data_IF_389318841743
#
_entry.id   IF_389318841743
#
_cell.length_a   1.000
_cell.length_b   1.000
_cell.length_c   1.000
_cell.angle_alpha   90.00
_cell.angle_beta   90.00
_cell.angle_gamma   90.00
#
_symmetry.space_group_name_H-M   'P 1'
#
loop_
_entity.id
_entity.type
_entity.pdbx_description
1 polymer ?
#
# COMPACT_ATOMS: atom_id res chain seq x y z
N UNK A 1 -10.74 -19.31 -20.86
CA UNK A 1 -9.76 -18.83 -20.16
C UNK A 1 -10.19 -18.22 -19.01
N UNK A 2 -10.68 -18.34 -17.78
CA UNK A 2 -11.13 -17.52 -16.76
C UNK A 2 -10.08 -16.56 -16.72
N UNK A 3 -10.47 -15.33 -16.70
CA UNK A 3 -9.46 -14.20 -16.19
C UNK A 3 -9.52 -14.20 -15.01
N UNK A 4 -8.37 -14.79 -13.97
CA UNK A 4 -8.30 -14.73 -12.74
C UNK A 4 -7.97 -13.51 -12.58
N UNK A 5 -8.58 -12.52 -11.25
CA UNK A 5 -8.76 -11.24 -10.69
C UNK A 5 -7.39 -11.04 -10.13
N UNK A 6 -6.63 -10.65 -10.93
CA UNK A 6 -4.91 -10.19 -10.91
C UNK A 6 -5.04 -9.24 -9.77
N UNK A 7 -4.79 -10.32 -8.47
CA UNK A 7 -4.30 -9.53 -7.48
C UNK A 7 -3.26 -8.46 -7.62
N UNK A 8 -3.55 -7.37 -6.66
CA UNK A 8 -3.11 -5.88 -7.04
C UNK A 8 -1.49 -6.10 -7.11
N UNK A 9 -0.65 -5.39 -7.51
CA UNK A 9 0.90 -5.32 -7.87
C UNK A 9 1.32 -4.30 -6.91
N UNK A 10 2.89 -4.67 -6.35
CA UNK A 10 3.10 -3.11 -5.42
C UNK A 10 2.57 -1.95 -5.94
N UNK A 11 3.03 -1.85 -7.06
CA UNK A 11 3.09 -0.77 -8.07
C UNK A 11 1.76 0.21 -8.46
N UNK A 12 0.72 -0.95 -8.37
CA UNK A 12 -0.75 -0.55 -8.24
C UNK A 12 -1.70 -0.13 -7.25
N UNK A 13 -0.83 -0.91 -5.76
CA UNK A 13 -1.22 -0.05 -4.52
C UNK A 13 -0.43 1.16 -4.41
N UNK A 14 1.06 1.03 -4.86
CA UNK A 14 1.38 2.42 -4.88
C UNK A 14 0.96 3.84 -5.71
N UNK A 15 0.24 3.22 -6.68
CA UNK A 15 -0.82 4.21 -7.66
C UNK A 15 -1.97 4.89 -7.51
N UNK A 16 -2.20 3.76 -6.09
CA UNK A 16 -3.55 3.74 -5.53
C UNK A 16 -3.32 4.78 -4.15
N UNK A 17 -2.42 4.93 -3.80
CA UNK A 17 -2.04 5.97 -2.10
C UNK A 17 -1.60 7.66 -3.30
N UNK A 18 -2.46 7.92 -2.04
CA UNK A 18 -2.17 9.85 -2.57
C UNK A 18 -0.73 10.45 -1.94
N UNK A 19 -0.13 10.57 -2.29
CA UNK A 19 1.20 11.41 -1.78
C UNK A 19 0.39 12.07 -0.17
N UNK A 20 1.58 11.98 0.95
CA UNK A 20 1.58 13.01 2.14
C UNK A 20 0.27 12.11 3.17
N UNK A 21 -0.60 11.29 1.90
CA UNK A 21 -1.49 10.86 2.71
C UNK A 21 -1.61 9.61 3.50
N UNK A 22 -1.82 9.83 5.25
CA UNK A 22 -1.48 8.25 5.77
C UNK A 22 -2.89 7.12 5.37
N UNK A 23 -2.92 6.12 5.16
CA UNK A 23 -3.59 5.23 4.29
C UNK A 23 -3.26 3.74 5.61
N UNK A 24 -3.91 3.69 6.10
CA UNK A 24 -3.96 2.52 6.95
C UNK A 24 -4.66 0.72 5.60
N UNK A 25 -4.05 -0.49 5.94
CA UNK A 25 -4.27 -1.56 5.02
C UNK A 25 -5.78 -1.88 4.54
N UNK A 26 -6.76 -1.63 5.72
CA UNK A 26 -7.78 -1.54 5.39
C UNK A 26 -8.35 -0.54 4.44
N UNK A 27 -8.38 0.60 4.39
CA UNK A 27 -9.04 1.71 3.41
C UNK A 27 -8.23 1.44 1.93
N UNK A 28 -6.84 0.38 2.14
CA UNK A 28 -6.55 0.12 0.71
C UNK A 28 -7.48 -0.79 0.30
N UNK A 29 -7.31 -1.99 0.48
CA UNK A 29 -8.32 -3.66 0.69
C UNK A 29 -9.75 -2.85 0.04
N UNK A 30 -10.21 -1.96 0.23
CA UNK A 30 -11.55 -1.18 0.30
C UNK A 30 -11.63 -0.82 -1.41
N UNK A 31 -10.83 -0.67 -2.24
CA UNK A 31 -10.57 -0.41 -3.34
C UNK A 31 -10.13 -1.25 -4.45
N UNK A 32 -10.01 -2.73 -3.59
CA UNK A 32 -9.80 -3.84 -4.50
C UNK A 32 -10.58 -4.22 -4.32
N UNK A 33 -11.59 -5.23 -5.08
CA UNK A 33 -12.93 -6.02 -4.76
C UNK A 33 -12.27 -7.41 -4.59
N UNK A 34 -11.49 -7.82 -5.10
CA UNK A 34 -10.54 -9.67 -5.02
C UNK A 34 -9.31 -9.34 -4.23
N UNK A 35 -9.02 -8.08 -3.52
CA UNK A 35 -7.58 -8.40 -2.77
C UNK A 35 -7.79 -8.82 -1.45
N UNK A 36 -6.88 -9.54 -1.09
CA UNK A 36 -7.05 -9.96 0.39
C UNK A 36 -6.45 -8.64 1.42
N UNK A 37 -6.33 -8.26 2.62
CA UNK A 37 -5.61 -7.75 3.62
C UNK A 37 -4.48 -8.35 3.73
N UNK A 38 -3.95 -9.19 3.50
CA UNK A 38 -2.69 -10.10 3.57
C UNK A 38 -1.89 -9.72 2.29
N UNK A 39 -2.60 -9.86 1.06
CA UNK A 39 -1.87 -9.21 0.01
C UNK A 39 -1.49 -7.61 0.02
N UNK A 40 -2.53 -6.95 0.11
CA UNK A 40 -2.07 -5.31 0.08
C UNK A 40 -1.14 -5.27 1.12
N UNK A 41 -1.07 -5.93 2.18
CA UNK A 41 -0.23 -5.41 3.34
C UNK A 41 0.88 -6.02 2.92
N UNK A 42 1.66 -7.39 2.44
CA UNK A 42 2.40 -7.91 1.78
C UNK A 42 2.83 -7.05 0.73
N UNK A 43 2.42 -6.36 -0.03
CA UNK A 43 2.37 -5.46 -1.34
C UNK A 43 3.12 -4.17 -0.71
N UNK A 44 2.62 -3.47 0.71
CA UNK A 44 2.71 -2.54 1.22
C UNK A 44 4.62 -2.49 1.89
N UNK A 45 4.42 -3.74 2.49
CA UNK A 45 6.15 -3.92 2.95
C UNK A 45 7.20 -3.93 2.16
N UNK A 46 6.50 -4.43 0.74
CA UNK A 46 7.57 -4.52 -0.33
C UNK A 46 7.88 -3.19 -0.77
N UNK A 47 6.87 -2.28 -1.06
CA UNK A 47 7.27 -0.99 -1.43
C UNK A 47 8.22 -0.32 -0.21
N UNK A 48 7.35 -0.79 0.88
CA UNK A 48 8.56 -0.17 1.93
C UNK A 48 10.07 -0.78 2.21
N UNK A 49 10.16 -1.53 1.49
CA UNK A 49 11.18 -2.21 2.03
C UNK A 49 11.98 -1.55 0.50
N UNK A 50 11.80 -1.38 -0.48
CA UNK A 50 12.31 -0.63 -1.63
C UNK A 50 12.34 1.25 -1.38
N UNK A 51 11.72 1.39 -0.36
CA UNK A 51 12.01 2.67 0.32
C UNK A 51 11.31 4.01 -0.88
N UNK A 52 9.89 3.13 -1.35
CA UNK A 52 8.58 4.01 -2.00
C UNK A 52 7.93 4.51 -0.96
N UNK A 53 7.02 3.62 0.02
CA UNK A 53 6.47 3.88 1.20
C UNK A 53 6.94 4.07 2.49
N UNK A 54 6.48 4.55 2.98
CA UNK A 54 7.09 4.67 4.54
C UNK A 54 5.69 3.83 5.59
N UNK A 55 6.19 3.39 6.78
CA UNK A 55 5.37 2.59 7.35
C UNK A 55 5.63 3.18 8.98
N UNK A 56 4.85 3.60 9.59
CA UNK A 56 4.61 3.64 11.17
C UNK A 56 3.78 2.80 12.07
N UNK A 57 3.99 1.93 12.82
CA UNK A 57 3.38 1.44 14.08
C UNK A 57 2.92 2.26 14.90
N UNK A 58 1.75 2.52 15.37
CA UNK A 58 0.92 2.76 16.18
C UNK A 58 1.25 2.07 17.55
N UNK A 59 0.47 2.53 18.24
CA UNK A 59 0.00 1.70 19.56
C UNK A 59 -0.98 0.97 19.73
N UNK A 60 -1.55 1.05 18.96
CA UNK A 60 -3.34 0.22 19.08
C UNK A 60 -3.49 -0.18 17.91
N UNK A 61 -2.12 -1.49 17.54
CA UNK A 61 -1.94 -2.53 16.48
C UNK A 61 -2.29 -1.57 15.18
N UNK A 62 -2.03 -0.45 14.94
CA UNK A 62 -2.41 0.03 13.71
C UNK A 62 -1.42 0.70 13.14
N UNK A 63 -0.88 0.21 12.13
CA UNK A 63 -0.17 0.47 10.85
C UNK A 63 -0.55 1.57 9.97
N UNK A 64 0.14 2.23 9.90
CA UNK A 64 -0.04 3.61 8.92
C UNK A 64 0.71 3.70 8.03
N UNK A 65 0.89 3.91 6.42
CA UNK A 65 1.36 3.25 5.52
C UNK A 65 1.16 5.30 4.56
N UNK A 66 2.59 5.57 3.94
CA UNK A 66 2.31 6.99 3.10
C UNK A 66 3.16 7.26 2.39
N UNK A 67 3.11 7.57 1.46
CA UNK A 67 4.23 8.47 0.04
C UNK A 67 4.39 9.14 0.93
N UNK A 68 6.12 9.54 1.32
CA UNK A 68 6.87 11.00 1.65
C UNK A 68 7.29 11.81 0.02
N UNK A 69 6.38 12.72 0.46
CA UNK A 69 7.07 13.69 -0.33
C UNK A 69 8.42 13.70 -0.84
N UNK A 70 9.30 13.66 -0.23
CA UNK A 70 10.60 13.73 0.07
C UNK A 70 11.31 13.73 -1.44
N UNK A 71 10.72 12.17 -2.28
CA UNK A 71 11.37 11.92 -3.52
C UNK A 71 10.58 12.82 -4.57
N UNK A 72 10.60 14.17 -4.36
CA UNK A 72 10.58 15.35 -5.82
C UNK A 72 12.05 15.68 -5.44
N UNK A 73 13.27 15.43 -6.03
CA UNK A 73 14.60 16.22 -6.16
C UNK A 73 15.64 15.39 -5.98
N UNK A 74 15.86 14.76 -7.62
CA UNK A 74 17.50 14.78 -7.91
C UNK A 74 17.16 14.36 -9.60
#
# INVERSE_FOLDING_TARGET
>A
MPRQPEEPTPEQVFDAMTPCEPYIVSDLVERYDDASRWTVQRRLDTLVEDGEVNKKKHTENRVSYWISSSKSGN
#
